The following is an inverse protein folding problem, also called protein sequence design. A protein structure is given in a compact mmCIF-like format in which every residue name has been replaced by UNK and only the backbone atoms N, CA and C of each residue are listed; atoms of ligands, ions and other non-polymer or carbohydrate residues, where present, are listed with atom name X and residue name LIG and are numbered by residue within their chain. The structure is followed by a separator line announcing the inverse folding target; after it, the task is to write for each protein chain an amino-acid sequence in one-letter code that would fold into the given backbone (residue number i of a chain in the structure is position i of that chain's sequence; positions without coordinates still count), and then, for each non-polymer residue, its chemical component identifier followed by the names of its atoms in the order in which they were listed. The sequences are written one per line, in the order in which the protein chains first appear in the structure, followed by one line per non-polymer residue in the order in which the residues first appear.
data_IF_649072260407
#
_entry.id   IF_649072260407
#
_cell.length_a   1.000
_cell.length_b   1.000
_cell.length_c   1.000
_cell.angle_alpha   90.00
_cell.angle_beta   90.00
_cell.angle_gamma   90.00
#
_symmetry.space_group_name_H-M   'P 1'
#
loop_
_entity.id
_entity.type
_entity.pdbx_description
1 polymer ?
#
# COMPACT_ATOMS: atom_id res chain seq x y z
N UNK A 1 -25.52 6.29 6.15
CA UNK A 1 -24.60 6.58 5.34
C UNK A 1 -23.50 6.25 5.85
N UNK A 2 -22.79 5.41 6.03
CA UNK A 2 -21.29 4.98 6.93
C UNK A 2 -20.04 5.63 6.16
N UNK A 3 -19.41 6.93 7.04
CA UNK A 3 -18.07 7.25 6.54
C UNK A 3 -16.88 6.44 7.04
N UNK A 4 -15.62 6.34 5.97
CA UNK A 4 -14.61 5.46 6.68
C UNK A 4 -13.36 6.60 6.92
N UNK A 5 -12.17 6.38 7.04
CA UNK A 5 -11.32 7.43 7.68
C UNK A 5 -10.14 6.78 6.40
N UNK A 6 -9.63 7.83 5.11
CA UNK A 6 -8.62 7.48 4.68
C UNK A 6 -7.12 7.28 5.69
N UNK A 7 -6.17 6.23 5.01
CA UNK A 7 -5.39 6.15 6.17
C UNK A 7 -4.05 6.48 6.17
N UNK A 8 -4.24 8.29 5.08
CA UNK A 8 -3.16 8.33 5.09
C UNK A 8 -3.52 10.21 5.49
N UNK A 9 -4.56 10.28 5.35
CA UNK A 9 -4.96 12.01 4.95
C UNK A 9 -6.10 12.10 6.15
N UNK A 10 -6.97 10.94 6.83
CA UNK A 10 -7.91 11.06 7.77
C UNK A 10 -9.21 11.70 7.67
N UNK A 11 -9.05 12.20 6.13
CA UNK A 11 -10.46 12.61 5.41
C UNK A 11 -11.48 11.67 5.12
N UNK A 12 -12.66 11.76 5.83
CA UNK A 12 -14.00 11.11 5.49
C UNK A 12 -14.46 10.85 4.54
N UNK A 13 -14.50 9.61 3.76
CA UNK A 13 -14.88 8.96 2.64
C UNK A 13 -16.01 7.69 2.65
N UNK A 14 -16.71 7.70 1.53
CA UNK A 14 -17.06 6.61 1.17
C UNK A 14 -16.31 5.16 0.87
N UNK A 15 -16.48 4.31 1.29
CA UNK A 15 -16.42 2.83 1.53
C UNK A 15 -15.26 2.69 -0.18
N UNK A 16 -16.14 2.86 -1.52
CA UNK A 16 -16.00 2.95 -2.64
C UNK A 16 -14.85 4.04 -2.99
N UNK A 17 -14.78 4.98 -2.65
CA UNK A 17 -13.59 5.98 -2.51
C UNK A 17 -11.91 5.87 -2.12
N UNK A 18 -12.40 4.58 -1.05
CA UNK A 18 -11.01 4.40 -0.67
C UNK A 18 -10.51 2.91 -1.53
N UNK A 19 -9.45 2.61 -1.57
CA UNK A 19 -8.58 1.59 -2.55
C UNK A 19 -9.11 0.65 -1.54
N UNK A 20 -9.17 -0.86 -1.98
CA UNK A 20 -9.11 -2.20 -1.37
C UNK A 20 -7.89 -2.26 -0.22
N UNK A 21 -6.94 -2.17 -1.69
CA UNK A 21 -5.71 -2.28 -0.36
C UNK A 21 -5.13 -1.78 0.43
N UNK A 22 -4.89 -0.43 0.56
CA UNK A 22 -4.45 0.36 1.31
C UNK A 22 -5.54 1.41 1.96
N UNK A 23 -6.67 1.33 1.85
CA UNK A 23 -7.76 1.93 1.74
C UNK A 23 -7.59 3.94 2.20
N UNK A 24 -7.06 4.05 1.18
CA UNK A 24 -6.45 5.74 0.52
C UNK A 24 -7.75 6.15 -0.23
N UNK A 25 -7.85 7.66 0.17
CA UNK A 25 -9.02 8.42 -1.19
C UNK A 25 -7.74 8.46 -1.71
N UNK A 26 -8.57 9.13 -3.40
CA UNK A 26 -8.19 9.39 -4.55
C UNK A 26 -7.29 10.29 -4.63
N UNK A 27 -7.39 11.33 -3.79
CA UNK A 27 -6.24 12.02 -3.83
C UNK A 27 -4.85 11.69 -3.38
N UNK A 28 -5.09 10.65 -2.14
CA UNK A 28 -3.89 9.86 -1.20
C UNK A 28 -3.48 8.71 -1.82
N UNK A 29 -4.05 8.17 -2.99
CA UNK A 29 -3.36 6.80 -3.74
C UNK A 29 -2.33 7.14 -4.47
N UNK A 30 -1.46 6.48 -4.99
CA UNK A 30 -0.38 6.43 -5.43
C UNK A 30 -0.60 5.82 -6.79
N UNK A 31 -0.09 5.69 -8.22
CA UNK A 31 -0.24 5.04 -9.36
C UNK A 31 0.33 3.56 -8.84
N UNK A 32 -0.51 2.27 -9.07
CA UNK A 32 -0.14 1.05 -8.52
C UNK A 32 1.67 1.03 -9.85
N UNK A 33 2.44 -0.14 -8.80
CA UNK A 33 3.46 -0.21 -10.03
C UNK A 33 4.06 -2.12 -9.61
N UNK A 34 4.79 -1.91 -10.78
CA UNK A 34 5.40 -3.78 -10.54
C UNK A 34 6.02 -3.68 -9.39
N UNK A 35 6.00 -5.12 -8.67
CA UNK A 35 6.92 -5.31 -7.43
C UNK A 35 8.03 -5.66 -8.50
N UNK A 36 9.16 -5.63 -8.37
CA UNK A 36 10.60 -5.91 -8.66
C UNK A 36 11.07 -7.35 -8.87
N UNK A 37 10.23 -7.59 -7.24
CA UNK A 37 10.61 -9.19 -7.32
C UNK A 37 9.84 -10.29 -8.41
N UNK A 38 8.46 -9.81 -7.98
CA UNK A 38 7.28 -10.90 -8.10
C UNK A 38 6.47 -10.44 -9.45
N UNK A 39 6.86 -9.12 -10.15
CA UNK A 39 6.16 -8.88 -11.50
C UNK A 39 4.72 -8.48 -11.57
N UNK A 40 3.97 -8.70 -9.99
CA UNK A 40 2.38 -8.37 -9.84
C UNK A 40 2.39 -6.97 -9.50
N UNK A 41 1.23 -6.30 -9.89
CA UNK A 41 0.84 -4.83 -9.50
C UNK A 41 0.70 -4.92 -8.10
N UNK A 42 0.64 -4.04 -7.49
CA UNK A 42 0.40 -3.17 -6.23
C UNK A 42 0.39 -1.93 -6.07
N UNK A 43 -0.37 -1.68 -5.09
CA UNK A 43 -0.51 -0.13 -4.63
C UNK A 43 0.39 0.23 -3.75
N UNK A 44 1.23 1.33 -4.21
CA UNK A 44 2.62 1.48 -2.96
C UNK A 44 2.41 3.06 -2.11
N UNK A 45 2.84 2.47 -1.12
CA UNK A 45 2.45 3.30 0.21
C UNK A 45 2.67 4.56 0.47
N UNK A 46 4.38 4.16 -0.22
CA UNK A 46 5.52 5.50 -0.61
C UNK A 46 6.08 5.57 -1.82
N UNK A 47 6.29 6.97 -2.31
CA UNK A 47 6.87 7.07 -3.50
C UNK A 47 8.05 6.31 -4.41
N UNK A 48 8.92 5.68 -3.26
CA UNK A 48 9.97 5.28 -2.91
C UNK A 48 9.96 3.55 -3.00
N UNK A 49 8.64 3.31 -3.04
CA UNK A 49 8.27 1.65 -2.60
C UNK A 49 8.22 0.96 -3.99
N UNK A 50 9.18 0.05 -3.87
CA UNK A 50 9.32 -0.58 -5.42
C UNK A 50 8.92 -2.65 -5.19
N UNK A 51 8.25 -2.47 -4.08
CA UNK A 51 7.89 -4.27 -3.66
C UNK A 51 7.11 -4.02 -3.00
N UNK A 52 5.92 -5.47 -3.07
CA UNK A 52 4.94 -5.75 -2.92
C UNK A 52 4.63 -5.67 -0.81
N UNK A 53 3.89 -5.44 -0.17
CA UNK A 53 3.32 -6.06 0.82
C UNK A 53 3.76 -7.28 1.13
N UNK A 54 3.24 -8.39 0.24
CA UNK A 54 4.14 -9.94 0.76
C UNK A 54 5.91 -10.06 0.44
N UNK A 55 6.31 -9.67 -0.62
CA UNK A 55 7.48 -9.50 -0.46
C UNK A 55 8.36 -8.50 0.45
N UNK A 56 7.43 -7.45 0.41
CA UNK A 56 8.11 -6.83 1.76
C UNK A 56 8.25 -8.08 3.40
N UNK A 57 7.22 -8.26 3.34
CA UNK A 57 7.43 -9.38 4.67
C UNK A 57 8.51 -10.59 5.08
N UNK A 58 8.58 -11.13 3.30
CA UNK A 58 9.42 -12.02 3.06
C UNK A 58 10.70 -12.08 3.23
N UNK A 59 10.89 -10.56 2.88
CA UNK A 59 12.59 -9.65 3.29
C UNK A 59 12.52 -9.44 4.58
N UNK A 60 11.57 -9.28 5.50
CA UNK A 60 11.95 -8.67 6.77
C UNK A 60 11.99 -10.21 7.39
N UNK A 61 10.87 -11.39 7.20
CA UNK A 61 11.17 -12.76 8.36
C UNK A 61 12.26 -13.25 7.43
N UNK A 62 13.08 -13.54 6.44
CA UNK A 62 14.47 -13.82 6.14
C UNK A 62 15.41 -13.24 6.08
N UNK A 63 15.68 -11.71 6.13
CA UNK A 63 16.67 -10.94 6.64
C UNK A 63 17.23 -11.17 7.97
N UNK A 64 18.27 -12.17 8.39
CA UNK A 64 18.69 -12.16 9.20
C UNK A 64 19.66 -11.27 9.44
N UNK A 65 19.00 -11.01 11.00
CA UNK A 65 20.29 -10.05 11.86
C UNK A 65 21.83 -10.28 11.95
N UNK A 66 22.66 -9.92 11.04
CA UNK A 66 23.75 -10.50 10.98
C UNK A 66 24.56 -9.11 12.24
N UNK A 67 24.34 -9.33 13.23
CA UNK A 67 24.99 -8.50 14.21
C UNK A 67 24.40 -8.93 16.02
#
# INVERSE_FOLDING_TARGET
MRLYLCSKCCRRCLWDELSDQEHRCQRCRLPDKDCIICNRRFEPREHNEQHCNRCAFHMKRYSKPYL
#
